data_IF_508942458003
#
_entry.id   IF_508942458003
#
_cell.length_a   1.000
_cell.length_b   1.000
_cell.length_c   1.000
_cell.angle_alpha   90.00
_cell.angle_beta   90.00
_cell.angle_gamma   90.00
#
_symmetry.space_group_name_H-M   'P 1'
#
loop_
_entity.id
_entity.type
_entity.pdbx_description
1 polymer ?
#
# COMPACT_ATOMS: atom_id res chain seq x y z
N UNK A 1 5.01 -5.08 -18.57
CA UNK A 1 3.65 -5.16 -17.42
C UNK A 1 3.72 -3.57 -17.09
N UNK A 2 3.07 -2.55 -16.91
CA UNK A 2 2.47 -1.16 -16.57
C UNK A 2 2.45 -1.11 -14.83
N UNK A 3 2.99 -0.72 -14.03
CA UNK A 3 2.63 -0.60 -12.85
C UNK A 3 2.57 0.67 -12.18
N UNK A 4 1.29 0.82 -11.61
CA UNK A 4 1.34 2.30 -10.47
C UNK A 4 1.38 2.04 -9.24
N UNK A 5 2.17 2.88 -8.29
CA UNK A 5 2.49 2.90 -7.15
C UNK A 5 1.58 3.69 -6.11
N UNK A 6 0.49 3.91 -5.71
CA UNK A 6 -0.24 4.69 -5.02
C UNK A 6 0.38 4.43 -3.39
N UNK A 7 1.24 5.64 -3.44
CA UNK A 7 2.14 5.59 -2.20
C UNK A 7 1.36 6.35 -0.93
N UNK A 8 -0.07 5.97 0.34
CA UNK A 8 -0.49 6.75 1.53
C UNK A 8 0.35 7.08 2.39
N UNK A 9 1.79 6.15 2.27
CA UNK A 9 2.54 6.94 3.92
C UNK A 9 2.80 8.01 3.79
N UNK A 10 2.39 8.66 5.03
CA UNK A 10 2.35 10.40 5.11
C UNK A 10 4.63 10.62 5.37
N UNK A 11 5.39 9.54 5.44
CA UNK A 11 6.71 9.72 5.69
C UNK A 11 7.10 9.46 4.15
N UNK A 12 7.71 10.49 3.51
CA UNK A 12 8.37 10.61 1.81
C UNK A 12 9.53 9.75 1.83
N UNK A 13 10.13 10.36 2.68
CA UNK A 13 11.63 9.77 2.57
C UNK A 13 11.70 8.80 3.97
N UNK A 14 12.49 7.82 3.78
CA UNK A 14 12.29 6.71 4.70
C UNK A 14 11.33 6.52 6.07
N UNK A 15 10.45 6.49 5.06
CA UNK A 15 9.21 5.38 5.56
C UNK A 15 9.29 4.08 5.37
N UNK A 16 8.40 3.50 6.58
CA UNK A 16 8.61 1.45 6.44
C UNK A 16 8.15 0.88 5.43
N UNK A 17 7.27 1.85 5.10
CA UNK A 17 6.21 0.92 3.95
C UNK A 17 7.24 1.05 2.84
N UNK A 18 7.79 2.08 2.89
CA UNK A 18 8.70 2.96 1.64
C UNK A 18 9.50 1.29 1.38
N UNK A 19 10.18 1.50 2.19
CA UNK A 19 11.30 0.04 2.54
C UNK A 19 10.73 -1.05 1.55
N UNK A 20 9.57 -1.60 1.48
CA UNK A 20 8.89 -2.44 1.59
C UNK A 20 8.62 -2.42 -0.09
N UNK A 21 7.94 -1.54 -0.68
CA UNK A 21 7.76 -0.79 -2.02
C UNK A 21 8.95 -1.03 -2.66
N UNK A 22 9.86 -0.19 -2.23
CA UNK A 22 11.30 0.48 -3.44
C UNK A 22 12.26 -1.45 -3.32
N UNK A 23 11.67 -2.02 -2.56
CA UNK A 23 12.04 -3.39 -2.74
C UNK A 23 11.63 -4.43 -3.50
N UNK A 24 9.98 -4.16 -3.49
CA UNK A 24 9.37 -5.27 -4.41
C UNK A 24 9.69 -4.66 -5.66
N UNK A 25 9.32 -3.07 -5.92
CA UNK A 25 9.48 -2.63 -7.28
C UNK A 25 10.88 -2.41 -7.83
N UNK A 26 12.48 -2.84 -7.07
CA UNK A 26 13.58 -3.15 -7.53
C UNK A 26 13.19 -4.45 -8.64
N UNK A 27 12.74 -5.29 -7.73
CA UNK A 27 12.02 -6.90 -8.58
C UNK A 27 11.84 -6.77 -9.91
N UNK A 28 10.29 -6.10 -9.75
CA UNK A 28 9.40 -5.38 -10.54
C UNK A 28 10.19 -4.95 -11.62
N UNK A 29 10.98 -3.90 -11.70
CA UNK A 29 12.06 -3.04 -12.54
C UNK A 29 13.99 -4.49 -13.40
N UNK A 30 13.93 -5.00 -12.18
CA UNK A 30 14.24 -6.43 -13.03
C UNK A 30 13.83 -7.29 -13.28
N UNK A 31 12.38 -7.33 -13.48
CA UNK A 31 11.58 -8.11 -14.74
C UNK A 31 11.26 -7.27 -15.85
N UNK A 32 12.33 -5.92 -16.36
CA UNK A 32 11.73 -5.23 -17.14
C UNK A 32 9.59 -4.71 -17.11
N UNK A 33 9.39 -4.81 -15.57
CA UNK A 33 8.46 -3.78 -15.56
C UNK A 33 8.33 -2.44 -15.82
N UNK A 34 7.30 -1.17 -15.99
CA UNK A 34 7.49 0.10 -16.07
C UNK A 34 6.81 0.31 -14.97
N UNK A 35 7.79 1.08 -13.80
CA UNK A 35 7.27 1.73 -12.37
C UNK A 35 7.15 2.93 -12.70
N UNK A 36 5.84 3.54 -12.20
CA UNK A 36 5.60 4.97 -11.84
C UNK A 36 4.81 5.19 -10.72
N UNK A 37 5.32 5.79 -9.51
CA UNK A 37 5.06 5.83 -8.33
C UNK A 37 4.67 7.46 -7.89
N UNK A 38 3.85 7.40 -7.10
CA UNK A 38 2.84 8.45 -6.37
C UNK A 38 2.59 8.68 -4.95
N UNK A 39 3.57 9.23 -4.31
CA UNK A 39 3.86 9.91 -3.05
C UNK A 39 2.30 10.39 -2.70
N UNK A 40 1.17 10.14 -2.08
CA UNK A 40 0.25 11.08 -1.87
C UNK A 40 0.26 12.18 -0.83
N UNK A 41 1.13 11.93 -0.28
CA UNK A 41 1.95 13.34 1.03
C UNK A 41 2.23 14.21 0.25
N UNK A 42 2.98 14.23 -1.11
CA UNK A 42 3.56 15.07 -1.90
C UNK A 42 2.35 15.69 -2.67
N UNK A 43 1.08 15.30 -2.87
CA UNK A 43 -0.04 15.30 -3.51
C UNK A 43 -0.90 16.74 -3.18
N UNK A 44 -1.28 17.84 -4.06
CA UNK A 44 -2.63 18.18 -3.51
C UNK A 44 -4.07 17.24 -4.08
N UNK A 45 -4.61 16.60 -3.59
CA UNK A 45 -5.67 15.89 -3.34
C UNK A 45 -6.76 16.27 -2.26
N UNK A 46 -7.71 17.22 -2.68
CA UNK A 46 -8.44 17.56 -1.72
C UNK A 46 -9.76 15.91 -1.05
N UNK A 47 -10.50 16.65 0.21
CA UNK A 47 -11.37 15.28 0.07
C UNK A 47 -12.35 15.43 -0.65
N UNK A 48 -13.32 14.16 -0.88
CA UNK A 48 -14.19 14.10 -1.65
C UNK A 48 -15.71 14.42 -1.00
N UNK A 49 -16.57 15.43 -1.43
CA UNK A 49 -17.15 16.13 -0.24
C UNK A 49 -18.72 15.75 -0.40
N UNK A 50 -19.25 14.50 -1.42
CA UNK A 50 -20.25 14.01 -1.90
C UNK A 50 -20.91 14.39 -2.46
N UNK A 51 -20.83 15.76 -2.95
CA UNK A 51 -21.37 17.18 -4.12
C UNK A 51 -22.22 16.18 -4.90
N UNK A 52 -21.58 14.77 -5.59
CA UNK A 52 -21.99 14.15 -6.43
C UNK A 52 -22.33 14.93 -8.16
N UNK A 53 -21.01 16.60 -8.13
CA UNK A 53 -21.41 16.77 -9.46
C UNK A 53 -20.54 15.90 -10.69
N UNK A 54 -19.78 14.77 -10.31
CA UNK A 54 -19.02 14.04 -11.12
C UNK A 54 -20.25 13.13 -11.72
N UNK A 55 -21.16 12.91 -10.83
CA UNK A 55 -22.18 11.99 -11.13
C UNK A 55 -23.56 12.99 -12.16
N UNK A 56 -23.51 14.26 -11.64
CA UNK A 56 -24.22 15.03 -12.10
C UNK A 56 -24.09 16.23 -13.53
N UNK A 57 -23.52 17.37 -12.96
CA UNK A 57 -23.16 18.15 -13.54
C UNK A 57 -21.83 17.87 -14.90
N UNK A 58 -21.37 17.16 -14.81
CA UNK A 58 -19.60 16.77 -15.34
C UNK A 58 -19.53 14.96 -15.06
N UNK A 59 -20.61 14.14 -15.92
CA UNK A 59 -20.18 13.11 -15.77
C UNK A 59 -19.12 12.44 -15.98
N UNK A 60 -18.35 11.82 -15.05
CA UNK A 60 -16.98 11.43 -15.12
C UNK A 60 -16.04 11.99 -14.39
N UNK A 61 -15.77 13.20 -14.08
CA UNK A 61 -15.15 14.87 -14.33
C UNK A 61 -15.37 15.14 -12.63
N UNK A 62 -14.72 15.01 -11.61
CA UNK A 62 -14.33 15.94 -10.42
C UNK A 62 -14.41 17.33 -10.55
N UNK A 63 -15.26 17.79 -10.16
CA UNK A 63 -15.17 19.47 -10.08
C UNK A 63 -13.45 20.46 -9.49
N UNK A 64 -12.83 19.32 -8.71
CA UNK A 64 -11.98 19.57 -8.20
C UNK A 64 -10.87 19.63 -9.33
N UNK A 65 -9.96 20.88 -9.44
CA UNK A 65 -8.67 21.17 -10.05
C UNK A 65 -7.47 20.78 -9.54
N UNK A 66 -7.39 19.53 -9.12
CA UNK A 66 -6.15 18.93 -8.20
C UNK A 66 -4.97 18.00 -8.83
N UNK A 67 -4.44 16.88 -8.24
CA UNK A 67 -3.60 16.13 -9.09
C UNK A 67 -4.14 15.12 -9.64
N UNK A 68 -5.46 14.95 -8.66
CA UNK A 68 -6.64 13.58 -8.91
C UNK A 68 -6.33 13.05 -10.41
N UNK A 69 -6.41 14.20 -11.26
CA UNK A 69 -7.19 13.41 -12.75
C UNK A 69 -6.32 12.97 -13.27
N UNK A 70 -4.89 13.57 -12.96
CA UNK A 70 -3.45 12.85 -13.85
C UNK A 70 -3.53 11.41 -13.08
N UNK A 71 -3.60 11.18 -11.97
CA UNK A 71 -2.87 9.99 -11.28
C UNK A 71 -4.31 9.12 -11.46
N UNK A 72 -5.50 9.51 -11.99
CA UNK A 72 -6.45 8.43 -12.54
C UNK A 72 -6.48 8.36 -13.94
N UNK A 73 -6.23 9.23 -14.83
CA UNK A 73 -5.19 8.62 -16.04
C UNK A 73 -4.10 7.81 -16.12
N UNK A 74 -3.00 7.82 -14.85
CA UNK A 74 -1.88 7.00 -15.06
C UNK A 74 -2.58 5.77 -14.63
N UNK A 75 -3.02 5.74 -13.12
CA UNK A 75 -4.50 4.29 -12.53
C UNK A 75 -5.12 3.42 -13.67
N UNK A 76 -6.02 4.52 -14.90
CA UNK A 76 -6.26 3.48 -15.94
C UNK A 76 -5.21 3.15 -16.82
N UNK A 77 -3.90 3.51 -16.91
CA UNK A 77 -3.11 3.49 -18.25
C UNK A 77 -1.97 2.05 -17.62
N UNK A 78 -2.42 1.72 -16.35
CA UNK A 78 -1.94 0.65 -15.61
C UNK A 78 -2.34 -0.64 -15.95
N UNK A 79 -1.33 -1.87 -15.67
CA UNK A 79 -1.87 -3.12 -15.60
C UNK A 79 -2.01 -3.52 -13.78
N UNK A 80 -1.20 -2.90 -13.20
CA UNK A 80 -1.18 -3.13 -11.73
C UNK A 80 -1.12 -1.93 -11.45
N UNK A 81 -1.89 -2.04 -9.92
CA UNK A 81 -1.71 -0.78 -8.90
C UNK A 81 -1.39 -1.63 -7.39
N UNK A 82 -0.17 -0.88 -7.03
CA UNK A 82 0.52 -1.38 -5.83
C UNK A 82 -0.54 -0.22 -4.94
N UNK A 83 -1.16 -0.13 -4.17
CA UNK A 83 -1.53 0.59 -2.79
C UNK A 83 -0.74 0.13 -1.40
N UNK A 84 -0.13 1.16 -1.43
CA UNK A 84 0.84 1.04 0.04
C UNK A 84 0.13 1.96 1.08
N UNK A 85 -0.05 1.76 1.93
CA UNK A 85 -0.18 2.50 3.46
C UNK A 85 0.34 2.02 4.57
N UNK A 86 1.17 2.80 5.91
CA UNK A 86 1.25 2.24 6.97
C UNK A 86 -0.71 2.08 7.44
N UNK A 87 -0.65 1.25 8.76
CA UNK A 87 -2.08 1.42 9.87
C UNK A 87 -1.52 1.93 10.58
N UNK A 88 -2.92 3.10 10.33
CA UNK A 88 -2.64 4.39 10.92
C UNK A 88 -4.43 4.57 11.68
N UNK A 89 -4.18 4.10 13.12
CA UNK A 89 -5.60 4.34 13.83
C UNK A 89 -6.99 3.14 13.24
N UNK A 90 -5.96 1.46 13.28
CA UNK A 90 -6.15 0.57 13.22
C UNK A 90 -7.25 0.38 11.31
N UNK A 91 -6.78 1.33 10.57
CA UNK A 91 -6.91 1.68 9.12
C UNK A 91 -5.70 2.32 8.10
N UNK A 92 -6.08 2.59 7.17
CA UNK A 92 -5.55 3.11 6.10
C UNK A 92 -4.91 4.27 6.33
N UNK A 93 -4.02 5.32 6.11
CA UNK A 93 -3.95 6.52 6.22
C UNK A 93 -5.01 7.21 5.70
N UNK A 94 -5.22 8.50 6.16
CA UNK A 94 -5.93 9.77 5.68
C UNK A 94 -5.39 9.95 4.09
N UNK A 95 -4.39 9.85 3.74
CA UNK A 95 -4.15 10.03 2.80
C UNK A 95 -4.61 9.15 1.33
N UNK A 96 -4.17 7.85 1.48
CA UNK A 96 -4.85 7.06 0.43
C UNK A 96 -6.45 6.65 0.86
N UNK A 97 -7.19 6.97 1.97
CA UNK A 97 -8.57 6.90 2.23
C UNK A 97 -9.31 8.38 1.09
N UNK A 98 -8.54 9.74 1.03
CA UNK A 98 -9.04 10.44 0.00
C UNK A 98 -8.71 10.22 -0.95
N UNK A 99 -8.01 9.68 -1.81
CA UNK A 99 -7.23 8.89 -2.81
C UNK A 99 -8.66 8.17 -3.84
N UNK A 100 -8.79 7.29 -2.45
CA UNK A 100 -9.67 5.74 -2.94
C UNK A 100 -11.50 6.70 -2.99
N UNK A 101 -11.19 7.43 -2.45
CA UNK A 101 -13.20 8.59 -1.96
C UNK A 101 -13.49 9.43 -3.33
N UNK A 102 -12.09 9.68 -4.24
CA UNK A 102 -12.10 10.72 -5.18
C UNK A 102 -12.62 9.75 -6.55
N UNK A 103 -12.20 8.22 -6.41
CA UNK A 103 -12.13 7.37 -7.09
C UNK A 103 -13.63 7.22 -7.88
N UNK A 104 -14.74 7.93 -7.26
CA UNK A 104 -16.08 8.13 -7.70
C UNK A 104 -16.30 8.20 -9.04
N UNK A 105 -15.89 9.39 -9.70
CA UNK A 105 -16.19 9.29 -11.18
C UNK A 105 -15.74 8.55 -12.03
N UNK A 106 -15.19 7.48 -11.73
CA UNK A 106 -14.87 6.34 -12.35
C UNK A 106 -16.33 5.24 -12.34
N UNK A 107 -16.74 5.59 -11.62
CA UNK A 107 -18.46 4.94 -11.41
C UNK A 107 -19.41 5.83 -12.16
N UNK A 108 -20.81 5.53 -12.37
CA UNK A 108 -21.93 6.00 -12.62
C UNK A 108 -22.94 5.79 -11.53
N UNK A 109 -24.13 6.55 -11.37
CA UNK A 109 -25.20 6.60 -10.44
C UNK A 109 -25.69 5.76 -10.41
N UNK A 110 -25.83 4.59 -11.34
CA UNK A 110 -26.98 3.35 -11.17
C UNK A 110 -26.55 2.20 -10.78
N UNK A 111 -27.55 1.25 -10.13
CA UNK A 111 -26.95 0.61 -8.99
C UNK A 111 -27.33 -0.94 -10.14
N UNK A 112 -26.39 -1.61 -10.08
CA UNK A 112 -26.69 -3.66 -10.46
C UNK A 112 -26.49 -4.29 -9.75
N UNK A 113 -26.92 -5.34 -9.55
CA UNK A 113 -27.03 -5.99 -8.86
C UNK A 113 -26.17 -7.53 -9.27
N UNK A 114 -25.68 -8.46 -8.55
CA UNK A 114 -25.03 -9.13 -8.79
C UNK A 114 -25.47 -10.97 -8.08
N UNK A 115 -25.30 -12.06 -8.85
CA UNK A 115 -25.77 -12.90 -8.90
C UNK A 115 -25.61 -13.47 -6.88
N UNK A 116 -24.97 -13.47 -6.53
CA UNK A 116 -24.44 -13.46 -4.44
C UNK A 116 -25.18 -12.69 -4.26
N UNK A 117 -25.88 -11.46 -4.85
CA UNK A 117 -27.05 -10.66 -3.80
C UNK A 117 -26.12 -8.82 -3.91
N UNK A 118 -24.86 -9.20 -3.76
CA UNK A 118 -24.16 -7.99 -3.95
C UNK A 118 -24.61 -6.99 -4.64
N UNK A 119 -24.28 -5.97 -4.24
CA UNK A 119 -24.44 -4.34 -5.36
C UNK A 119 -23.42 -3.25 -6.01
N UNK A 120 -23.45 -3.13 -6.85
CA UNK A 120 -22.44 -2.26 -7.17
C UNK A 120 -23.12 -1.32 -8.57
N UNK A 121 -22.03 0.19 -8.28
CA UNK A 121 -22.39 0.71 -9.42
C UNK A 121 -21.67 0.58 -10.62
N UNK A 122 -22.61 0.90 -11.89
CA UNK A 122 -21.99 0.77 -13.49
C UNK A 122 -20.59 1.44 -13.21
N UNK A 123 -19.99 0.53 -14.28
CA UNK A 123 -18.32 1.32 -14.10
C UNK A 123 -18.49 2.23 -15.45
N UNK A 124 -17.39 3.09 -15.37
CA UNK A 124 -17.36 4.48 -16.67
C UNK A 124 -16.25 3.91 -17.45
N UNK A 125 -15.67 2.72 -16.87
CA UNK A 125 -14.30 2.56 -17.73
C UNK A 125 -14.33 0.94 -17.66
N UNK A 126 -13.97 0.76 -18.26
CA UNK A 126 -13.58 -0.68 -19.10
C UNK A 126 -13.08 -1.78 -18.81
N UNK A 127 -11.55 -0.82 -17.84
CA UNK A 127 -10.65 -1.78 -17.42
C UNK A 127 -10.31 -1.14 -16.18
N UNK A 128 -10.21 -1.91 -14.98
CA UNK A 128 -9.14 -1.26 -13.84
C UNK A 128 -8.52 -2.16 -13.83
N UNK A 129 -7.42 -1.82 -13.63
CA UNK A 129 -5.73 -2.15 -12.94
C UNK A 129 -5.89 -3.32 -11.67
N UNK A 130 -5.51 -4.68 -12.21
CA UNK A 130 -5.66 -5.96 -10.85
C UNK A 130 -4.84 -4.84 -9.59
N UNK A 131 -4.57 -4.92 -8.39
CA UNK A 131 -4.86 -4.67 -7.10
C UNK A 131 -3.69 -5.48 -7.00
N UNK A 132 -2.57 -4.68 -5.98
CA UNK A 132 -1.49 -5.54 -5.28
C UNK A 132 -1.52 -4.93 -3.71
N UNK A 133 -1.39 -4.88 -2.79
CA UNK A 133 -1.64 -3.95 -1.32
C UNK A 133 0.03 -4.47 -0.47
N UNK A 134 0.39 -3.29 -0.24
CA UNK A 134 1.29 -3.37 0.55
C UNK A 134 1.06 -2.60 2.01
N UNK A 135 1.12 -3.20 3.19
CA UNK A 135 0.72 -2.03 4.14
C UNK A 135 1.57 -2.89 5.75
N UNK A 136 1.91 -1.91 6.53
CA UNK A 136 2.78 -2.05 7.39
C UNK A 136 2.40 -1.59 8.83
N UNK A 137 3.00 -2.57 9.81
CA UNK A 137 2.24 -2.23 11.34
C UNK A 137 3.24 -1.95 12.05
N UNK A 138 3.09 -0.66 13.08
CA UNK A 138 4.26 -0.24 13.88
C UNK A 138 4.03 -1.47 15.39
N UNK A 139 3.06 -1.82 15.20
CA UNK A 139 2.98 -2.97 16.58
C UNK A 139 3.33 -4.57 16.01
N UNK A 140 4.43 -5.51 17.17
CA UNK A 140 4.12 -6.36 16.87
C UNK A 140 2.73 -7.09 16.79
N UNK A 141 2.81 -8.34 16.53
CA UNK A 141 1.60 -9.00 16.99
C UNK A 141 0.82 -9.31 15.56
N UNK A 142 -0.49 -10.51 15.65
CA UNK A 142 -0.77 -10.89 14.54
C UNK A 142 -2.48 -9.90 13.56
N UNK A 143 -2.75 -9.37 14.96
CA UNK A 143 -3.98 -8.61 14.19
C UNK A 143 -4.19 -7.39 13.61
N UNK A 144 -3.48 -6.78 13.98
CA UNK A 144 -2.96 -5.40 13.60
C UNK A 144 -3.55 -4.93 11.84
N UNK A 145 -3.93 -6.08 10.99
CA UNK A 145 -4.91 -5.54 9.77
C UNK A 145 -5.93 -6.26 9.48
N UNK A 146 -6.04 -6.90 10.66
CA UNK A 146 -7.95 -6.89 10.26
C UNK A 146 -9.24 -6.52 9.56
N UNK A 147 -9.29 -5.21 10.00
CA UNK A 147 -9.76 -3.74 9.46
C UNK A 147 -9.33 -3.51 7.86
N UNK A 148 -8.03 -3.24 8.17
CA UNK A 148 -7.62 -3.24 6.72
C UNK A 148 -7.44 -4.19 5.53
N UNK A 149 -7.42 -5.74 5.54
CA UNK A 149 -7.85 -6.85 5.01
C UNK A 149 -9.08 -6.78 4.90
N UNK A 150 -9.96 -6.71 5.81
CA UNK A 150 -11.42 -6.32 5.39
C UNK A 150 -11.75 -5.73 4.37
N UNK A 151 -11.07 -4.51 4.41
CA UNK A 151 -11.69 -3.78 3.09
C UNK A 151 -11.16 -3.57 1.72
N UNK A 152 -9.82 -4.23 1.38
CA UNK A 152 -9.26 -4.65 0.63
C UNK A 152 -9.27 -5.67 -0.09
N UNK A 153 -9.94 -6.52 0.66
CA UNK A 153 -10.90 -7.64 -0.06
C UNK A 153 -12.23 -7.69 -1.15
N UNK A 154 -12.55 -6.28 -0.84
CA UNK A 154 -13.40 -6.25 -2.02
C UNK A 154 -12.51 -5.17 -3.20
N UNK A 155 -11.44 -5.12 -3.34
CA UNK A 155 -10.31 -4.84 -4.26
C UNK A 155 -9.84 -6.05 -5.06
N UNK A 156 -10.02 -7.64 -4.34
CA UNK A 156 -9.97 -8.50 -4.56
C UNK A 156 -8.26 -8.61 -5.21
N UNK A 157 -7.39 -8.45 -4.74
CA UNK A 157 -5.68 -8.19 -4.57
C UNK A 157 -5.21 -9.43 -5.30
N UNK A 158 -3.89 -9.35 -6.42
CA UNK A 158 -3.66 -10.63 -6.39
C UNK A 158 -2.69 -11.00 -5.83
N UNK A 159 -1.81 -10.05 -4.77
CA UNK A 159 -0.64 -10.04 -3.98
C UNK A 159 -0.68 -9.18 -2.91
N UNK A 160 -0.44 -9.35 -1.99
CA UNK A 160 -0.76 -8.85 -0.48
C UNK A 160 0.74 -9.29 0.25
N UNK A 161 1.28 -7.73 0.96
CA UNK A 161 2.38 -8.01 1.49
C UNK A 161 1.72 -7.04 2.96
N UNK A 162 1.90 -7.78 4.18
CA UNK A 162 1.52 -6.99 5.40
C UNK A 162 2.54 -7.45 6.27
N UNK A 163 3.09 -6.03 7.24
CA UNK A 163 4.02 -6.19 7.82
C UNK A 163 3.99 -5.75 9.28
N UNK A 164 3.85 -6.54 10.43
CA UNK A 164 3.96 -5.95 11.52
C UNK A 164 5.65 -5.76 11.82
N UNK A 165 5.72 -5.16 13.28
CA UNK A 165 7.43 -4.81 13.45
C UNK A 165 7.88 -3.79 12.75
N UNK A 166 7.35 -3.25 11.63
CA UNK A 166 7.91 -2.32 10.52
C UNK A 166 8.85 -1.65 11.23
N UNK A 167 8.82 -0.60 12.63
CA UNK A 167 9.89 -0.15 13.15
C UNK A 167 11.20 -0.67 13.16
N UNK A 168 11.75 -1.58 12.76
CA UNK A 168 13.02 -2.72 12.81
C UNK A 168 13.47 -2.07 11.11
N UNK A 169 12.40 -1.93 10.07
CA UNK A 169 12.83 -2.19 8.77
C UNK A 169 14.14 -1.26 7.89
N UNK A 170 14.29 -0.12 8.91
CA UNK A 170 15.23 0.78 8.87
C UNK A 170 16.91 0.34 9.32
N UNK A 171 16.65 -0.87 9.98
CA UNK A 171 17.62 -1.39 10.85
C UNK A 171 19.45 -1.19 10.43
N UNK A 172 20.38 -0.84 10.39
CA UNK A 172 21.63 -0.89 10.38
C UNK A 172 22.41 -1.19 11.27
N UNK A 173 23.57 -1.63 11.16
CA UNK A 173 24.41 -2.65 11.49
C UNK A 173 25.08 -2.15 12.85
N UNK A 174 24.61 -0.78 13.34
CA UNK A 174 24.53 -0.44 14.97
C UNK A 174 23.94 -1.12 15.57
N UNK A 175 22.03 -1.37 15.18
CA UNK A 175 21.32 -1.87 15.75
C UNK A 175 21.50 -3.41 15.83
N UNK A 176 22.65 -3.85 15.66
CA UNK A 176 23.37 -5.73 15.66
C UNK A 176 23.13 -6.53 14.53
N UNK A 177 24.33 -6.80 14.04
CA UNK A 177 24.15 -7.80 12.66
C UNK A 177 23.12 -8.92 12.95
N UNK A 178 22.72 -9.34 14.07
CA UNK A 178 21.68 -10.08 13.52
C UNK A 178 20.59 -9.68 12.87
N UNK A 179 20.35 -8.81 13.73
CA UNK A 179 18.92 -8.01 13.08
C UNK A 179 19.17 -7.87 11.65
N UNK A 180 20.47 -6.99 11.39
CA UNK A 180 20.18 -6.23 9.99
C UNK A 180 20.24 -7.28 9.54
N UNK A 181 21.32 -8.56 9.35
CA UNK A 181 20.81 -9.83 8.40
C UNK A 181 19.28 -10.26 7.93
N UNK A 182 18.65 -10.20 9.34
CA UNK A 182 17.02 -10.42 9.07
C UNK A 182 16.52 -9.32 8.59
N UNK A 183 16.90 -8.36 8.28
CA UNK A 183 15.75 -7.24 7.84
C UNK A 183 16.29 -7.41 6.19
N UNK A 184 17.68 -7.66 6.18
CA UNK A 184 18.31 -7.59 4.77
C UNK A 184 17.72 -9.08 3.80
N UNK A 185 17.69 -10.18 4.68
CA UNK A 185 17.42 -11.57 3.92
C UNK A 185 15.47 -10.99 3.78
N UNK A 186 14.71 -10.38 4.44
CA UNK A 186 13.26 -9.83 4.37
C UNK A 186 13.22 -8.92 2.74
N UNK A 187 14.15 -7.78 3.04
CA UNK A 187 14.06 -7.33 1.97
C UNK A 187 14.44 -7.90 0.58
N UNK A 188 15.11 -8.86 0.64
CA UNK A 188 15.95 -9.67 -0.44
C UNK A 188 14.97 -10.56 -1.52
N UNK A 189 13.62 -11.10 -0.22
CA UNK A 189 12.82 -11.93 -0.45
C UNK A 189 11.91 -11.19 -0.92
N UNK A 190 11.00 -10.02 -0.72
CA UNK A 190 10.28 -9.29 -1.07
C UNK A 190 10.88 -8.58 -2.63
N UNK A 191 11.84 -8.44 -3.07
CA UNK A 191 12.48 -8.06 -4.20
C UNK A 191 12.82 -9.20 -4.91
N UNK A 192 12.65 -10.52 -4.60
CA UNK A 192 12.76 -11.73 -5.44
C UNK A 192 11.16 -11.91 -5.84
N UNK A 193 10.28 -11.59 -5.04
CA UNK A 193 8.76 -11.37 -5.44
C UNK A 193 7.98 -10.53 -5.94
N UNK A 194 8.88 -9.30 -6.10
CA UNK A 194 8.87 -8.62 -7.33
C UNK A 194 9.11 -8.94 -8.67
N UNK A 195 10.45 -9.87 -8.95
CA UNK A 195 10.96 -10.09 -9.63
C UNK A 195 10.18 -11.67 -10.25
N UNK A 196 9.72 -12.21 -9.31
CA UNK A 196 8.93 -13.68 -10.04
C UNK A 196 7.71 -12.73 -10.56
N UNK A 197 6.76 -12.06 -9.93
CA UNK A 197 5.85 -11.35 -10.25
C UNK A 197 5.81 -11.04 -11.78
N UNK A 198 7.07 -9.82 -11.82
CA UNK A 198 7.09 -9.55 -13.18
C UNK A 198 7.44 -10.24 -14.59
N UNK A 199 7.56 -11.50 -14.13
CA UNK A 199 7.79 -12.39 -15.26
C UNK A 199 6.66 -13.40 -15.87
N UNK A 200 5.87 -13.83 -14.25
CA UNK A 200 5.01 -14.98 -14.17
C UNK A 200 3.71 -14.37 -13.72
N UNK A 201 3.46 -13.29 -13.18
CA UNK A 201 2.11 -12.75 -12.47
C UNK A 201 1.84 -13.90 -11.55
N UNK A 202 2.52 -14.84 -10.81
CA UNK A 202 2.69 -15.11 -9.73
C UNK A 202 3.82 -15.19 -8.85
N UNK A 203 3.73 -15.50 -7.43
CA UNK A 203 5.12 -15.79 -6.58
C UNK A 203 5.02 -17.19 -6.18
N UNK A 204 6.37 -17.25 -6.36
CA UNK A 204 7.21 -18.82 -5.42
C UNK A 204 6.34 -18.82 -4.18
N UNK A 205 5.83 -20.35 -3.54
CA UNK A 205 5.53 -20.36 -2.39
C UNK A 205 6.54 -19.76 -1.22
N UNK A 206 7.98 -20.74 -1.46
CA UNK A 206 8.90 -20.59 -0.72
C UNK A 206 9.16 -18.70 -0.40
N UNK A 207 9.08 -17.59 -1.59
CA UNK A 207 9.79 -16.49 -1.58
C UNK A 207 8.39 -16.15 -0.46
N UNK A 208 7.11 -16.14 -0.47
CA UNK A 208 5.84 -15.90 0.13
C UNK A 208 5.93 -15.96 1.72
N UNK A 209 6.57 -17.42 1.82
CA UNK A 209 7.09 -18.11 3.09
C UNK A 209 7.92 -16.96 4.01
N UNK A 210 9.19 -16.92 3.23
CA UNK A 210 10.85 -15.79 3.45
C UNK A 210 10.08 -15.33 3.42
N UNK A 211 8.92 -14.26 2.84
CA UNK A 211 8.39 -12.67 3.02
C UNK A 211 7.84 -12.68 4.61
N UNK A 212 7.03 -13.78 4.72
CA UNK A 212 6.19 -13.97 5.57
C UNK A 212 6.93 -14.35 7.19
N UNK A 213 7.98 -14.87 7.09
CA UNK A 213 8.58 -15.24 8.86
C UNK A 213 8.83 -13.91 9.52
N UNK A 214 8.45 -14.29 10.77
CA UNK A 214 8.80 -13.41 11.54
C UNK A 214 9.98 -12.46 11.87
N UNK A 215 10.30 -11.05 12.23
CA UNK A 215 11.66 -10.88 12.25
C UNK A 215 12.29 -10.84 13.47
N UNK A 216 11.47 -10.77 14.45
CA UNK A 216 11.72 -10.66 15.44
C UNK A 216 10.67 -11.41 16.48
N UNK A 217 10.91 -12.16 17.78
CA UNK A 217 9.69 -12.12 18.69
C UNK A 217 8.94 -10.60 19.11
N UNK A 218 7.94 -11.37 19.46
CA UNK A 218 6.87 -10.13 20.04
C UNK A 218 8.04 -9.24 21.21
N UNK A 219 8.24 -9.91 22.27
CA UNK A 219 9.18 -9.34 23.32
C UNK A 219 10.38 -9.23 22.75
N UNK A 220 11.06 -9.41 22.29
CA UNK A 220 12.78 -8.73 21.34
C UNK A 220 12.42 -7.13 20.53
N UNK A 221 11.04 -7.63 19.87
CA UNK A 221 10.58 -5.78 19.60
C UNK A 221 10.02 -4.99 20.39
N UNK A 222 9.51 -5.40 21.51
CA UNK A 222 8.56 -4.45 22.17
C UNK A 222 9.71 -4.03 23.16
N UNK A 223 10.74 -4.72 23.50
CA UNK A 223 12.06 -4.19 24.10
C UNK A 223 12.76 -2.45 23.28
N UNK A 224 13.22 -3.18 22.23
CA UNK A 224 13.72 -2.31 21.15
C UNK A 224 12.86 -0.97 20.98
N UNK A 225 11.67 -0.93 21.19
CA UNK A 225 10.61 0.25 20.53
C UNK A 225 10.55 0.63 22.58
N UNK A 226 10.54 0.42 23.08
CA UNK A 226 9.98 0.56 24.50
C UNK A 226 11.15 1.55 25.06
N UNK A 227 12.47 1.23 24.86
CA UNK A 227 13.77 1.67 24.89
C UNK A 227 14.33 3.02 23.96
N UNK A 228 14.01 2.80 22.48
CA UNK A 228 13.49 4.47 21.78
C UNK A 228 12.88 5.24 22.42
N UNK A 229 11.46 4.94 22.61
CA UNK A 229 10.51 5.52 23.03
C UNK A 229 10.42 6.26 24.74
N UNK A 230 11.76 5.55 25.59
CA UNK A 230 11.82 6.04 26.94
C UNK A 230 13.11 7.25 26.46
N UNK A 231 13.88 6.70 25.76
CA UNK A 231 14.80 8.00 25.34
C UNK A 231 14.31 9.63 24.74
N UNK A 232 13.49 9.06 23.76
CA UNK A 232 12.66 10.65 22.85
C UNK A 232 11.71 11.06 24.29
N UNK A 233 11.19 10.34 24.63
CA UNK A 233 10.59 10.90 25.98
C UNK A 233 11.20 11.81 27.33
N UNK A 234 12.56 11.16 27.61
CA UNK A 234 13.51 11.73 28.03
C UNK A 234 14.26 13.24 27.38
N UNK A 235 14.08 13.20 26.25
CA UNK A 235 14.97 14.11 25.28
C UNK A 235 13.59 15.13 25.32
N UNK A 236 12.99 14.82 25.29
CA UNK A 236 11.50 16.14 25.00
C UNK A 236 10.66 16.51 26.28
N UNK A 237 11.53 16.08 27.40
CA UNK A 237 11.16 16.43 28.89
C UNK A 237 11.80 17.67 28.88
#
# INVERSE_FOLDING_TARGET
MKVIVINGSPKTNGGNTQIIVNSFTEGLKKGNAKVKEYHLSNKDVNHCTGCFDCWTKHPGTCKFKDDMPKMIYDLLDSDYCILSTPVYGALMTGYLKNFLDRLLPLASPYISKNEDGTFYHEGRVCKYPRFIIISTAGFPGDRNFDFIKAYFDNLKPVFEIYRNSAGVLDATRSDGEELYNTIEEFKKSVKEAGYEFALNTKIQQSTIDSINRRLLSDDEYMKIVNNYWDENVKEAS
#
